data_IF_046089659147
#
_entry.id   IF_046089659147
#
_cell.length_a   1.000
_cell.length_b   1.000
_cell.length_c   1.000
_cell.angle_alpha   90.00
_cell.angle_beta   90.00
_cell.angle_gamma   90.00
#
_symmetry.space_group_name_H-M   'P 1'
#
loop_
_entity.id
_entity.type
_entity.pdbx_description
1 polymer ?
#
# COMPACT_ATOMS: atom_id res chain seq x y z
N UNK A 1 13.52 -2.22 -0.01
CA UNK A 1 13.23 -2.18 1.24
C UNK A 1 13.59 -1.35 2.46
N UNK A 2 12.83 -0.62 3.62
CA UNK A 2 13.38 1.07 3.67
C UNK A 2 14.27 0.44 5.43
N UNK A 3 14.62 -0.54 5.40
CA UNK A 3 15.23 -1.66 6.76
C UNK A 3 16.74 -1.77 5.68
N UNK A 4 16.77 -2.54 4.77
CA UNK A 4 18.04 -2.46 3.77
C UNK A 4 18.69 -1.13 3.62
N UNK A 5 17.99 0.02 3.10
CA UNK A 5 18.30 1.00 3.01
C UNK A 5 18.82 1.52 4.04
N UNK A 6 18.37 1.55 5.51
CA UNK A 6 19.13 2.17 6.72
C UNK A 6 20.28 1.10 6.92
N UNK A 7 20.51 -0.04 6.93
CA UNK A 7 21.60 -0.95 6.99
C UNK A 7 23.02 -0.13 6.10
N UNK A 8 22.56 0.08 4.83
CA UNK A 8 23.60 0.35 3.59
C UNK A 8 23.91 2.38 3.44
N UNK A 9 22.98 2.87 4.60
CA UNK A 9 23.12 4.35 4.89
C UNK A 9 24.51 4.33 6.34
N UNK A 10 23.98 3.15 7.02
CA UNK A 10 24.76 3.15 8.33
C UNK A 10 26.08 2.62 7.75
N UNK A 11 26.35 1.66 6.96
CA UNK A 11 27.50 1.38 6.54
C UNK A 11 28.33 2.32 5.51
N UNK A 12 27.71 3.06 4.55
CA UNK A 12 28.27 4.50 4.13
C UNK A 12 28.66 5.31 5.08
N UNK A 13 27.84 5.44 6.30
CA UNK A 13 28.68 6.81 7.04
C UNK A 13 27.44 7.97 6.58
N UNK A 14 26.41 7.83 6.24
CA UNK A 14 25.30 9.00 5.53
C UNK A 14 24.59 9.09 6.78
N UNK A 15 25.48 9.46 7.63
CA UNK A 15 23.93 10.07 8.75
C UNK A 15 22.76 11.12 8.58
N UNK A 16 23.21 11.65 7.65
CA UNK A 16 21.67 12.59 7.33
C UNK A 16 20.79 11.99 6.64
N UNK A 17 21.17 10.98 6.06
CA UNK A 17 19.74 9.77 5.28
C UNK A 17 19.40 8.81 6.59
N UNK A 18 20.23 8.16 7.45
CA UNK A 18 19.71 7.47 8.88
C UNK A 18 18.98 8.47 9.22
N UNK A 19 19.32 9.69 9.92
CA UNK A 19 18.38 10.54 11.00
C UNK A 19 17.15 10.55 9.81
N UNK A 20 16.94 11.23 8.07
CA UNK A 20 15.95 11.11 7.86
C UNK A 20 14.94 10.36 7.54
N UNK A 21 15.47 9.21 7.52
CA UNK A 21 14.67 7.77 7.19
C UNK A 21 14.17 7.41 8.87
N UNK A 22 14.94 7.48 9.69
CA UNK A 22 14.34 7.51 11.20
C UNK A 22 13.63 8.22 11.41
N UNK A 23 12.92 9.00 10.87
CA UNK A 23 11.96 10.21 11.23
C UNK A 23 10.91 10.14 10.32
N UNK A 24 11.35 9.54 8.69
CA UNK A 24 9.88 9.36 8.51
C UNK A 24 9.10 8.15 8.85
N UNK A 25 10.12 6.93 9.41
CA UNK A 25 9.47 6.03 9.90
C UNK A 25 8.67 6.22 11.04
N UNK A 26 9.44 7.15 12.11
CA UNK A 26 8.75 7.16 13.15
C UNK A 26 7.40 8.05 12.71
N UNK A 27 7.13 8.97 12.04
CA UNK A 27 5.98 9.55 11.36
C UNK A 27 4.77 8.49 11.07
N UNK A 28 5.47 7.74 9.65
CA UNK A 28 4.46 6.88 8.99
C UNK A 28 3.86 5.86 10.22
N UNK A 29 4.95 5.25 10.90
CA UNK A 29 4.50 4.39 12.37
C UNK A 29 3.34 5.39 13.21
N UNK A 30 3.80 6.28 13.46
CA UNK A 30 2.61 7.09 14.31
C UNK A 30 1.89 7.28 13.10
N UNK A 31 1.34 7.36 12.30
CA UNK A 31 -0.01 7.70 11.55
C UNK A 31 -0.83 6.57 11.50
N UNK A 32 0.12 4.94 11.14
CA UNK A 32 -0.89 3.89 11.26
C UNK A 32 -0.56 3.20 12.58
N UNK A 33 -0.52 3.67 13.72
CA UNK A 33 -1.07 3.23 14.98
C UNK A 33 0.62 2.05 15.22
N UNK A 34 1.63 2.03 14.49
CA UNK A 34 2.40 0.96 14.99
C UNK A 34 3.43 1.45 15.93
N UNK A 35 2.90 1.62 16.98
CA UNK A 35 3.79 2.14 18.01
C UNK A 35 4.93 1.43 18.58
N UNK A 36 4.87 0.19 18.16
CA UNK A 36 6.00 -0.43 18.63
C UNK A 36 7.72 0.13 17.47
N UNK A 37 7.33 0.16 16.22
CA UNK A 37 7.68 1.11 15.09
C UNK A 37 8.07 2.28 15.64
N UNK A 38 7.51 2.83 16.12
CA UNK A 38 7.72 4.58 16.28
C UNK A 38 8.43 4.31 17.35
N UNK A 39 8.41 3.67 18.34
CA UNK A 39 9.45 3.60 19.53
C UNK A 39 10.45 3.61 19.19
N UNK A 40 10.95 2.22 18.05
CA UNK A 40 12.37 2.10 18.13
C UNK A 40 12.78 2.97 16.93
N UNK A 41 11.77 3.55 16.51
CA UNK A 41 12.85 4.51 15.41
C UNK A 41 13.07 5.52 16.42
N UNK A 42 11.99 6.37 16.85
CA UNK A 42 12.00 7.23 18.06
C UNK A 42 13.33 6.94 19.11
N UNK A 43 13.63 5.65 19.26
CA UNK A 43 14.73 5.46 20.32
C UNK A 43 16.02 5.47 19.11
N UNK A 44 15.93 5.23 18.08
CA UNK A 44 17.10 5.29 17.45
C UNK A 44 17.41 6.81 16.96
N UNK A 45 16.87 7.34 16.43
CA UNK A 45 16.55 8.84 15.69
C UNK A 45 18.04 9.24 16.89
N UNK A 46 17.95 9.89 18.22
CA UNK A 46 19.44 10.39 18.75
C UNK A 46 20.39 9.54 18.75
N UNK A 47 20.68 8.81 18.09
CA UNK A 47 22.06 8.20 18.15
C UNK A 47 22.09 8.46 16.61
N UNK A 48 21.36 8.41 15.34
CA UNK A 48 21.50 9.11 14.35
C UNK A 48 22.33 10.34 14.35
N UNK A 49 21.34 11.27 15.51
CA UNK A 49 21.59 12.88 15.62
C UNK A 49 22.67 13.16 16.11
N UNK A 50 23.23 12.28 16.89
CA UNK A 50 24.90 12.37 17.61
C UNK A 50 25.55 11.85 16.39
N UNK A 51 25.92 11.07 15.63
CA UNK A 51 26.87 10.46 14.79
C UNK A 51 27.28 9.13 14.96
N UNK A 52 26.16 8.67 15.74
CA UNK A 52 26.60 7.64 16.62
C UNK A 52 25.70 6.14 15.32
N UNK A 53 26.45 6.30 14.58
CA UNK A 53 26.55 5.46 13.26
C UNK A 53 26.53 3.64 14.30
N UNK A 54 27.15 3.37 14.97
CA UNK A 54 27.49 1.38 15.45
C UNK A 54 26.73 1.39 16.61
N UNK A 55 26.11 2.47 17.35
CA UNK A 55 24.77 2.59 18.34
C UNK A 55 23.49 2.49 17.24
N UNK A 56 23.42 3.10 16.35
CA UNK A 56 22.10 2.57 15.18
C UNK A 56 22.32 1.21 14.51
N UNK A 57 23.23 0.53 13.91
CA UNK A 57 23.63 -0.36 13.58
C UNK A 57 23.10 -1.70 14.59
N UNK A 58 23.72 -1.33 15.47
CA UNK A 58 23.48 -2.53 17.02
C UNK A 58 22.08 -3.14 17.21
N UNK A 59 21.23 -1.71 17.35
CA UNK A 59 19.90 -1.53 17.35
C UNK A 59 19.02 -2.01 16.27
N UNK A 60 19.84 -1.89 14.86
CA UNK A 60 18.99 -1.93 13.77
C UNK A 60 17.97 -3.14 13.28
N UNK A 61 18.89 -4.35 13.93
CA UNK A 61 18.01 -5.95 14.13
C UNK A 61 16.89 -5.86 14.74
N UNK A 62 16.59 -5.19 16.15
CA UNK A 62 15.58 -5.06 16.74
C UNK A 62 14.37 -4.63 16.15
N UNK A 63 14.97 -3.34 15.37
CA UNK A 63 14.20 -2.22 14.22
C UNK A 63 13.46 -2.97 13.68
N UNK A 64 14.54 -3.97 12.67
CA UNK A 64 13.84 -4.75 11.77
C UNK A 64 13.05 -5.58 12.16
N UNK A 65 13.75 -6.52 13.32
CA UNK A 65 12.00 -7.38 14.20
C UNK A 65 10.80 -6.79 14.15
N UNK A 66 10.87 -5.59 14.53
CA UNK A 66 9.61 -5.14 15.82
C UNK A 66 8.69 -4.52 14.17
N UNK A 67 9.70 -4.19 13.01
CA UNK A 67 8.79 -3.55 11.76
C UNK A 67 8.35 -4.87 11.08
N UNK A 68 8.54 -5.87 10.79
CA UNK A 68 8.29 -7.20 9.98
C UNK A 68 7.24 -7.90 11.14
N UNK A 69 7.31 -8.23 12.45
CA UNK A 69 6.30 -7.93 13.26
C UNK A 69 5.04 -7.39 12.95
N UNK A 70 5.11 -6.22 12.96
CA UNK A 70 3.94 -4.97 12.57
C UNK A 70 3.63 -5.54 11.15
N UNK A 71 4.10 -5.45 10.13
CA UNK A 71 3.94 -5.76 9.00
C UNK A 71 3.17 -7.22 8.55
N UNK A 72 3.56 -8.54 9.66
CA UNK A 72 2.86 -9.60 9.57
C UNK A 72 1.62 -9.11 10.09
N UNK A 73 1.99 -8.47 11.61
CA UNK A 73 0.35 -8.45 12.15
C UNK A 73 -0.50 -7.49 10.97
N UNK A 74 -0.16 -6.85 10.29
CA UNK A 74 -0.86 -5.43 9.27
C UNK A 74 -1.44 -6.84 8.10
N UNK A 75 -0.58 -7.65 7.66
CA UNK A 75 -1.20 -8.87 6.62
C UNK A 75 -2.01 -9.54 7.09
N UNK A 76 -1.87 -10.21 8.65
CA UNK A 76 -2.79 -10.94 9.32
C UNK A 76 -4.15 -10.22 9.39
N UNK A 77 -3.93 -8.92 9.77
CA UNK A 77 -5.64 -8.36 9.95
C UNK A 77 -6.16 -8.22 8.79
N UNK A 78 -5.00 -7.88 7.67
CA UNK A 78 -5.32 -7.71 6.14
C UNK A 78 -6.40 -8.93 5.54
N UNK A 79 -5.31 -10.09 5.82
CA UNK A 79 -6.02 -11.40 5.42
C UNK A 79 -7.30 -11.74 6.32
N UNK A 80 -7.46 -11.23 7.84
CA UNK A 80 -8.53 -11.58 8.55
C UNK A 80 -9.43 -10.88 7.85
N UNK A 81 -9.77 -9.56 7.68
CA UNK A 81 -10.87 -8.89 7.02
C UNK A 81 -11.21 -9.54 5.20
N UNK A 82 -10.08 -10.09 5.00
CA UNK A 82 -10.59 -11.02 3.99
C UNK A 82 -11.16 -12.09 3.81
N UNK A 83 -11.18 -12.80 5.44
CA UNK A 83 -11.74 -13.96 5.98
C UNK A 83 -13.22 -13.75 6.95
N UNK A 84 -13.33 -12.34 7.38
CA UNK A 84 -14.74 -12.27 7.39
C UNK A 84 -15.59 -11.71 6.15
N UNK A 85 -15.21 -11.35 4.96
CA UNK A 85 -15.95 -11.72 3.86
C UNK A 85 -15.76 -13.36 3.45
N UNK A 86 -17.05 -13.42 2.96
CA UNK A 86 -17.03 -15.28 2.46
C UNK A 86 -15.75 -15.39 1.27
N UNK A 87 -15.38 -16.56 1.49
CA UNK A 87 -13.82 -16.97 1.63
C UNK A 87 -13.42 -16.85 -0.20
N UNK A 88 -13.01 -16.80 -0.25
CA UNK A 88 -12.32 -16.56 -1.67
C UNK A 88 -10.49 -16.69 -2.09
N UNK A 89 -9.77 -17.67 -1.79
CA UNK A 89 -8.31 -17.93 -1.95
C UNK A 89 -7.73 -18.07 -3.52
N UNK A 90 -6.57 -16.65 -3.93
CA UNK A 90 -5.99 -16.56 -4.94
C UNK A 90 -5.10 -15.77 -4.71
N UNK A 91 -3.55 -16.87 -4.24
CA UNK A 91 -2.71 -17.03 -5.26
C UNK A 91 -3.26 -17.06 -6.58
N UNK A 92 -2.56 -16.03 -7.65
CA UNK A 92 -2.30 -15.68 -8.73
C UNK A 92 -2.63 -17.27 -9.37
N UNK A 93 -3.47 -17.58 -10.19
CA UNK A 93 -2.96 -17.68 -11.66
C UNK A 93 -3.98 -16.87 -12.83
N UNK A 94 -2.22 -16.39 -13.74
CA UNK A 94 -2.54 -16.29 -15.28
C UNK A 94 -2.79 -17.76 -15.68
N UNK A 95 -4.27 -16.54 -16.27
CA UNK A 95 -4.66 -16.94 -17.70
C UNK A 95 -6.50 -18.11 -16.74
N UNK A 96 -7.74 -17.31 -17.49
CA UNK A 96 -8.61 -18.08 -17.60
C UNK A 96 -9.94 -17.90 -17.04
N UNK A 97 -10.58 -16.63 -15.98
CA UNK A 97 -11.65 -15.74 -15.83
C UNK A 97 -11.26 -15.03 -14.62
N UNK A 98 -10.81 -13.91 -15.04
CA UNK A 98 -10.49 -12.65 -14.18
C UNK A 98 -12.12 -11.99 -13.58
N UNK A 99 -12.94 -13.18 -12.45
CA UNK A 99 -13.94 -12.08 -12.70
C UNK A 99 -13.84 -10.41 -12.76
N UNK A 100 -15.11 -9.48 -12.90
CA UNK A 100 -15.02 -7.84 -13.29
C UNK A 100 -15.04 -7.66 -11.72
N UNK A 101 -16.06 -8.47 -10.42
CA UNK A 101 -15.57 -7.92 -9.32
C UNK A 101 -14.29 -8.18 -8.68
N UNK A 102 -13.96 -9.21 -8.94
CA UNK A 102 -12.71 -8.73 -8.47
C UNK A 102 -11.59 -7.96 -9.00
N UNK A 103 -11.38 -7.65 -10.36
CA UNK A 103 -10.79 -6.73 -10.50
C UNK A 103 -10.89 -4.85 -9.87
N UNK A 104 -12.42 -5.17 -9.77
CA UNK A 104 -13.45 -3.37 -9.10
C UNK A 104 -12.61 -3.85 -7.96
N UNK A 105 -13.05 -4.72 -6.83
CA UNK A 105 -12.41 -4.94 -5.43
C UNK A 105 -10.79 -4.59 -5.58
N UNK A 106 -10.10 -5.09 -5.87
CA UNK A 106 -8.59 -4.67 -5.71
C UNK A 106 -8.17 -3.11 -6.27
N UNK A 107 -9.01 -2.57 -7.21
CA UNK A 107 -9.16 -1.31 -7.88
C UNK A 107 -9.26 -0.39 -6.91
N UNK A 108 -10.36 -1.16 -5.99
CA UNK A 108 -10.39 -0.07 -4.70
C UNK A 108 -9.94 0.21 -3.36
N UNK A 109 -9.29 -1.20 -3.83
CA UNK A 109 -8.23 -1.04 -2.41
C UNK A 109 -7.01 -0.11 -2.83
N UNK A 110 -6.57 -0.26 -3.99
CA UNK A 110 -5.13 0.38 -4.74
C UNK A 110 -5.21 2.51 -4.56
N UNK A 111 -6.86 2.19 -5.03
CA UNK A 111 -7.46 3.52 -5.03
C UNK A 111 -7.10 4.22 -3.05
N UNK A 112 -7.59 3.57 -2.60
CA UNK A 112 -7.43 3.65 -0.70
C UNK A 112 -5.93 3.92 -0.25
N UNK A 113 -4.81 2.97 -0.88
CA UNK A 113 -4.04 2.99 -0.48
C UNK A 113 -2.69 4.11 -1.33
N UNK A 114 -3.88 4.82 -2.71
CA UNK A 114 -3.31 5.92 -3.37
C UNK A 114 -1.96 5.17 -4.24
N UNK A 115 -2.27 4.26 -4.57
CA UNK A 115 -1.07 3.09 -5.50
C UNK A 115 -1.18 3.51 -6.95
N UNK A 116 -0.37 3.83 -7.33
CA UNK A 116 -0.13 3.93 -8.68
C UNK A 116 -0.49 2.40 -9.89
N UNK A 117 -0.29 1.46 -8.94
CA UNK A 117 -0.47 0.36 -9.47
C UNK A 117 -1.55 0.42 -10.23
N UNK A 118 -3.00 1.22 -9.59
CA UNK A 118 -4.63 1.31 -9.60
C UNK A 118 -4.76 1.50 -11.59
N UNK A 119 -4.01 2.40 -11.95
CA UNK A 119 -3.79 2.52 -13.59
C UNK A 119 -3.71 1.21 -14.41
N UNK A 120 -2.96 0.57 -14.16
CA UNK A 120 -2.36 -0.67 -14.94
C UNK A 120 -3.75 -1.73 -14.82
N UNK A 121 -4.60 -1.60 -13.43
CA UNK A 121 -6.05 -2.49 -13.48
C UNK A 121 -7.22 -2.01 -14.22
N UNK A 122 -7.33 -0.57 -14.50
CA UNK A 122 -8.29 0.31 -15.05
C UNK A 122 -7.85 -0.45 -16.81
N UNK A 123 -6.77 -0.63 -16.78
CA UNK A 123 -6.46 -0.75 -18.58
C UNK A 123 -6.92 -2.01 -18.79
N UNK A 124 -6.99 -3.64 -17.64
CA UNK A 124 -7.71 -4.66 -17.99
C UNK A 124 -8.58 -4.49 -17.87
N UNK A 125 -9.42 -3.59 -17.14
CA UNK A 125 -10.89 -3.21 -16.87
C UNK A 125 -11.63 -2.65 -18.68
N UNK A 126 -10.65 -2.08 -18.84
CA UNK A 126 -11.04 -1.70 -20.54
C UNK A 126 -11.18 -2.53 -21.51
N UNK A 127 -10.51 -3.47 -21.28
CA UNK A 127 -10.47 -4.97 -21.92
C UNK A 127 -11.81 -5.32 -22.08
N UNK A 128 -12.75 -5.40 -21.06
CA UNK A 128 -14.02 -5.59 -21.29
C UNK A 128 -15.58 -4.78 -21.76
N UNK A 129 -16.07 -6.34 -22.42
CA UNK A 129 -17.44 -5.29 -22.75
C UNK A 129 -18.21 -4.84 -22.34
N UNK A 130 -17.61 -3.61 -21.78
CA UNK A 130 -18.68 -2.80 -20.74
C UNK A 130 -19.44 -1.76 -21.68
N UNK A 131 -20.81 -1.17 -20.92
CA UNK A 131 -21.47 -0.24 -21.51
C UNK A 131 -21.41 0.85 -21.77
N UNK A 132 -21.83 1.65 -22.55
CA UNK A 132 -21.02 3.03 -23.03
C UNK A 132 -21.16 3.94 -21.84
N UNK A 133 -21.94 3.75 -20.92
CA UNK A 133 -21.86 4.77 -19.54
C UNK A 133 -20.71 4.05 -18.67
N UNK A 134 -20.54 2.77 -18.57
CA UNK A 134 -19.55 2.22 -17.63
C UNK A 134 -18.07 2.57 -18.52
N UNK A 135 -18.48 2.76 -19.79
CA UNK A 135 -16.93 3.15 -20.54
C UNK A 135 -16.95 4.47 -20.10
N UNK A 136 -17.86 5.46 -20.16
CA UNK A 136 -17.08 6.67 -19.61
C UNK A 136 -17.11 7.13 -18.11
N UNK A 137 -17.33 6.46 -17.64
CA UNK A 137 -16.85 6.04 -16.23
C UNK A 137 -15.50 5.94 -16.01
N UNK A 138 -15.42 4.80 -16.63
CA UNK A 138 -13.56 4.40 -16.53
C UNK A 138 -12.78 5.13 -17.38
N UNK A 139 -13.24 5.61 -18.44
CA UNK A 139 -12.23 7.14 -19.05
C UNK A 139 -12.26 8.03 -17.81
N UNK A 140 -13.26 8.71 -16.97
CA UNK A 140 -12.81 9.25 -15.66
C UNK A 140 -12.03 9.24 -14.76
N UNK A 141 -12.34 7.84 -14.56
CA UNK A 141 -11.19 7.25 -14.03
C UNK A 141 -10.16 7.12 -14.02
N UNK A 142 -9.72 7.26 -15.41
CA UNK A 142 -8.25 6.98 -15.99
C UNK A 142 -7.46 8.49 -16.00
N UNK A 143 -8.53 9.50 -16.16
CA UNK A 143 -8.14 10.59 -15.74
C UNK A 143 -7.60 11.47 -14.79
N UNK A 144 -8.72 10.96 -13.28
CA UNK A 144 -8.56 11.30 -11.85
C UNK A 144 -6.96 10.69 -11.67
N UNK A 145 -6.89 9.50 -11.59
CA UNK A 145 -5.75 8.54 -11.71
C UNK A 145 -4.65 9.24 -12.03
N UNK A 146 -4.75 9.59 -13.03
CA UNK A 146 -3.37 10.34 -13.87
C UNK A 146 -3.49 11.81 -13.18
N UNK A 147 -4.18 12.36 -12.87
CA UNK A 147 -4.10 13.66 -11.94
C UNK A 147 -3.94 13.04 -10.41
N UNK A 148 -3.66 12.08 -10.18
CA UNK A 148 -3.43 11.49 -8.27
C UNK A 148 -4.47 11.94 -7.59
N UNK A 149 -5.99 12.28 -8.22
CA UNK A 149 -6.95 12.43 -7.68
C UNK A 149 -7.68 11.17 -7.22
N UNK A 150 -7.28 10.57 -6.55
CA UNK A 150 -7.54 9.06 -5.68
C UNK A 150 -9.06 8.97 -4.80
N UNK A 151 -8.91 9.75 -4.10
CA UNK A 151 -10.57 10.57 -3.55
C UNK A 151 -11.50 10.38 -4.87
N UNK A 152 -11.34 11.19 -5.61
CA UNK A 152 -12.71 11.49 -6.48
C UNK A 152 -12.50 10.37 -7.78
N UNK A 153 -11.68 9.64 -7.99
CA UNK A 153 -11.70 7.72 -8.45
C UNK A 153 -12.47 6.87 -7.79
N UNK A 154 -11.94 6.84 -6.25
CA UNK A 154 -13.08 5.83 -5.78
C UNK A 154 -14.34 6.26 -5.83
N UNK A 155 -15.07 7.65 -5.77
CA UNK A 155 -16.48 7.99 -6.18
C UNK A 155 -16.80 7.49 -7.75
N UNK A 156 -16.31 7.61 -8.29
CA UNK A 156 -16.11 7.00 -9.56
C UNK A 156 -16.62 5.23 -9.90
N UNK A 157 -15.44 4.90 -9.00
CA UNK A 157 -15.15 3.71 -9.22
C UNK A 157 -16.45 2.71 -8.35
N UNK A 158 -16.96 3.67 -7.56
CA UNK A 158 -18.56 2.89 -6.53
C UNK A 158 -19.51 3.22 -7.79
N UNK A 159 -19.70 4.33 -8.49
CA UNK A 159 -20.43 4.30 -9.82
C UNK A 159 -20.17 3.15 -10.93
N UNK A 160 -19.39 2.69 -11.19
CA UNK A 160 -19.07 1.96 -11.66
C UNK A 160 -19.07 0.58 -11.88
N UNK A 161 -18.94 0.08 -9.85
CA UNK A 161 -19.54 -1.12 -9.87
C UNK A 161 -20.74 -1.31 -9.47
N UNK A 162 -21.83 -0.43 -9.16
CA UNK A 162 -23.22 -0.16 -9.22
C UNK A 162 -23.94 -0.72 -10.51
N UNK A 163 -23.32 0.27 -11.89
CA UNK A 163 -23.73 0.53 -12.73
C UNK A 163 -23.29 -1.02 -13.26
N UNK A 164 -22.32 -1.79 -13.37
CA UNK A 164 -22.03 -3.28 -14.01
C UNK A 164 -22.99 -4.33 -13.40
N UNK A 165 -23.12 -4.21 -11.88
CA UNK A 165 -24.07 -4.76 -11.23
C UNK A 165 -25.47 -4.79 -11.20
N UNK A 166 -26.08 -3.87 -11.81
CA UNK A 166 -26.89 -3.32 -12.22
C UNK A 166 -27.01 -3.89 -13.73
N UNK A 167 -26.27 -3.79 -14.61
CA UNK A 167 -26.24 -4.17 -16.09
C UNK A 167 -26.32 -5.72 -16.08
N UNK A 168 -26.25 -6.42 -15.29
CA UNK A 168 -26.15 -8.04 -15.02
C UNK A 168 -27.31 -8.48 -14.76
N UNK A 169 -28.32 -7.72 -14.47
CA UNK A 169 -29.56 -8.06 -14.35
C UNK A 169 -30.58 -7.67 -15.92
#
# INVERSE_FOLDING_TARGET
DSMEQLEQYCSAGEQRKVEHLLHTLKGVAGSIGAAGVQEAAATLEPYAQRSDLDAVAFRLPRLKLVFNQTLGALQEHLAQAAEDAPSTSGSEPASGDERMEDLLSRLAWLLDNGDAEALSLVDRLNGFSLGSRSRSLLERLVEQLNHHDFETAQQTLSLLSDEIIRGAE
#
